data_IF_996842650795
#
_entry.id   IF_996842650795
#
_cell.length_a   1.000
_cell.length_b   1.000
_cell.length_c   1.000
_cell.angle_alpha   90.00
_cell.angle_beta   90.00
_cell.angle_gamma   90.00
#
_symmetry.space_group_name_H-M   'P 1'
#
loop_
_entity.id
_entity.type
_entity.pdbx_description
1 polymer ?
#
# COMPACT_ATOMS: atom_id res chain seq x y z
N UNK A 1 8.16 -37.75 34.82
CA UNK A 1 7.68 -39.24 35.60
C UNK A 1 6.15 -39.52 36.21
N UNK A 2 5.32 -39.88 35.23
CA UNK A 2 3.73 -39.71 35.74
C UNK A 2 2.66 -39.37 34.85
N UNK A 3 2.78 -41.07 34.04
CA UNK A 3 2.13 -42.18 34.26
C UNK A 3 0.34 -42.13 33.75
N UNK A 4 0.44 -42.52 32.17
CA UNK A 4 -0.88 -43.29 31.44
C UNK A 4 -1.91 -43.74 32.28
N UNK A 5 -2.75 -43.61 32.28
CA UNK A 5 -3.91 -44.22 32.34
C UNK A 5 -5.22 -44.38 31.01
N UNK A 6 -5.08 -45.54 30.54
CA UNK A 6 -6.12 -45.74 29.52
C UNK A 6 -7.08 -46.34 30.38
N UNK A 7 -8.65 -45.99 29.80
CA UNK A 7 -9.84 -46.95 30.27
C UNK A 7 -10.74 -47.10 28.37
N UNK A 8 -10.39 -48.37 28.49
CA UNK A 8 -11.51 -49.26 27.44
C UNK A 8 -12.50 -49.27 27.62
N UNK A 9 -13.76 -48.55 26.96
CA UNK A 9 -15.04 -49.34 27.32
C UNK A 9 -15.61 -49.76 25.90
N UNK A 10 -16.18 -50.73 26.18
CA UNK A 10 -16.56 -52.02 25.06
C UNK A 10 -18.06 -52.13 24.44
N UNK A 11 -18.07 -52.13 23.48
CA UNK A 11 -19.50 -53.14 23.17
C UNK A 11 -20.46 -52.35 22.35
N UNK A 12 -20.77 -52.91 21.17
CA UNK A 12 -22.36 -53.54 20.76
C UNK A 12 -23.60 -52.31 20.89
N UNK A 13 -23.88 -52.91 19.40
CA UNK A 13 -25.15 -53.87 18.92
C UNK A 13 -25.63 -53.44 17.03
N UNK A 14 -25.72 -54.36 16.81
CA UNK A 14 -26.32 -54.73 15.05
C UNK A 14 -28.26 -54.30 15.60
N UNK A 15 -28.22 -54.02 14.38
CA UNK A 15 -30.32 -53.32 14.38
C UNK A 15 -30.39 -53.06 13.20
N UNK A 16 -30.88 -53.92 12.53
CA UNK A 16 -31.60 -53.60 10.97
C UNK A 16 -33.01 -53.23 10.92
N UNK A 17 -33.38 -51.98 10.72
CA UNK A 17 -35.15 -52.36 10.22
C UNK A 17 -35.32 -50.78 9.02
N UNK A 18 -36.01 -50.87 8.36
CA UNK A 18 -36.57 -50.70 7.31
C UNK A 18 -37.65 -49.61 7.85
N UNK A 19 -37.29 -47.89 7.30
CA UNK A 19 -38.54 -47.21 7.18
C UNK A 19 -38.19 -46.09 6.23
N UNK A 20 -39.49 -45.90 5.25
CA UNK A 20 -39.42 -44.76 4.67
C UNK A 20 -40.58 -44.08 4.50
N UNK A 21 -40.22 -42.77 5.23
CA UNK A 21 -41.32 -41.73 5.13
C UNK A 21 -40.87 -40.07 4.78
N UNK A 22 -41.20 -39.57 4.03
CA UNK A 22 -40.80 -38.31 3.50
C UNK A 22 -41.74 -37.54 3.85
N UNK A 23 -40.94 -36.16 5.35
CA UNK A 23 -41.47 -34.94 5.46
C UNK A 23 -40.84 -34.79 6.59
N UNK A 24 -39.95 -33.27 6.02
CA UNK A 24 -40.04 -32.32 7.13
C UNK A 24 -38.56 -31.31 6.00
N UNK A 25 -39.55 -29.86 5.95
CA UNK A 25 -38.97 -28.85 5.79
C UNK A 25 -37.41 -28.77 5.82
N UNK A 26 -37.13 -28.60 4.36
CA UNK A 26 -35.72 -27.62 4.59
C UNK A 26 -35.33 -26.42 4.83
N UNK A 27 -34.90 -26.93 6.20
CA UNK A 27 -34.40 -25.76 6.70
C UNK A 27 -33.24 -25.59 6.41
N UNK A 28 -32.85 -24.03 5.53
CA UNK A 28 -31.78 -23.52 5.80
C UNK A 28 -30.58 -23.39 6.54
N UNK A 29 -29.58 -24.04 6.61
CA UNK A 29 -28.47 -23.43 7.33
C UNK A 29 -27.49 -24.64 7.41
N UNK A 30 -26.68 -24.60 5.99
CA UNK A 30 -25.11 -25.35 5.90
C UNK A 30 -24.18 -24.38 4.91
N UNK A 31 -24.41 -22.94 5.07
CA UNK A 31 -22.93 -21.94 4.58
C UNK A 31 -22.43 -22.24 5.15
N UNK A 32 -21.42 -23.22 5.19
CA UNK A 32 -20.26 -23.75 6.03
C UNK A 32 -19.01 -24.15 5.27
N UNK A 33 -18.30 -23.37 4.16
CA UNK A 33 -17.46 -23.74 3.99
C UNK A 33 -16.34 -22.99 2.80
N UNK A 34 -16.79 -21.69 2.92
CA UNK A 34 -16.02 -20.63 2.25
C UNK A 34 -14.76 -20.05 2.70
N UNK A 35 -13.75 -20.55 2.51
CA UNK A 35 -12.23 -20.03 2.74
C UNK A 35 -12.06 -18.56 2.87
N UNK A 36 -12.42 -18.33 4.52
CA UNK A 36 -12.44 -17.26 5.17
C UNK A 36 -10.72 -16.72 4.60
N UNK A 37 -10.54 -15.88 4.01
CA UNK A 37 -9.11 -15.09 3.32
C UNK A 37 -8.96 -14.70 1.88
N UNK A 38 -10.40 -14.32 1.49
CA UNK A 38 -10.23 -13.59 0.00
C UNK A 38 -9.76 -12.06 0.85
N UNK A 39 -8.67 -11.88 1.42
CA UNK A 39 -8.26 -10.25 1.50
C UNK A 39 -8.83 -9.56 0.23
N UNK A 40 -9.42 -8.91 0.41
CA UNK A 40 -10.14 -7.57 -0.46
C UNK A 40 -9.03 -7.34 -1.79
N UNK A 41 -9.03 -7.90 -2.66
CA UNK A 41 -7.91 -7.81 -4.26
C UNK A 41 -8.92 -6.27 -4.61
N UNK A 42 -8.77 -5.51 -3.58
CA UNK A 42 -8.65 -4.10 -4.06
C UNK A 42 -8.94 -3.69 -5.72
N UNK A 43 -9.94 -4.40 -6.46
CA UNK A 43 -9.30 -4.06 -7.91
C UNK A 43 -9.16 -2.88 -8.46
N UNK A 44 -7.63 -2.93 -8.50
CA UNK A 44 -7.57 -1.66 -8.92
C UNK A 44 -8.00 -0.87 -10.24
N UNK A 45 -8.46 0.23 -10.23
CA UNK A 45 -9.20 0.10 -11.35
C UNK A 45 -8.69 0.23 -12.65
N UNK A 46 -8.26 0.11 -13.85
CA UNK A 46 -7.95 -0.03 -14.98
C UNK A 46 -6.59 1.11 -15.84
N UNK A 47 -7.53 2.45 -15.30
CA UNK A 47 -6.58 3.70 -15.37
C UNK A 47 -5.68 3.30 -14.19
N UNK A 48 -5.65 3.48 -12.78
CA UNK A 48 -4.71 3.85 -11.77
C UNK A 48 -3.59 2.15 -11.90
N UNK A 49 -4.39 1.35 -12.58
CA UNK A 49 -3.05 0.95 -12.81
C UNK A 49 -1.65 0.85 -13.87
N UNK A 50 -2.12 1.32 -15.11
CA UNK A 50 -1.67 2.23 -15.84
C UNK A 50 -0.64 3.11 -15.28
N UNK A 51 -1.41 3.71 -14.22
CA UNK A 51 -0.56 5.25 -13.47
C UNK A 51 0.82 4.29 -12.53
N UNK A 52 -0.23 3.23 -11.61
CA UNK A 52 0.80 2.78 -11.05
C UNK A 52 2.30 2.27 -11.60
N UNK A 53 1.83 1.73 -12.77
CA UNK A 53 3.19 0.73 -13.98
C UNK A 53 3.80 1.78 -14.77
N UNK A 54 3.54 2.91 -14.81
CA UNK A 54 4.00 3.90 -15.42
C UNK A 54 5.02 4.75 -14.13
N UNK A 55 4.65 4.95 -12.56
CA UNK A 55 5.36 5.11 -11.76
C UNK A 55 6.33 4.26 -11.27
N UNK A 56 6.17 2.98 -11.06
CA UNK A 56 7.32 1.45 -11.08
C UNK A 56 8.21 1.78 -12.18
N UNK A 57 7.99 2.32 -13.34
CA UNK A 57 9.00 2.24 -14.05
C UNK A 57 10.01 3.46 -14.47
N UNK A 58 9.09 4.55 -13.77
CA UNK A 58 9.68 5.75 -13.71
C UNK A 58 11.18 6.04 -13.35
N UNK A 59 12.25 6.51 -14.14
CA UNK A 59 12.97 6.48 -13.89
C UNK A 59 13.33 7.87 -13.02
N UNK A 60 14.22 7.85 -11.50
CA UNK A 60 14.67 9.12 -11.17
C UNK A 60 15.88 9.86 -11.28
N UNK A 61 15.69 10.64 -12.03
CA UNK A 61 17.36 11.88 -11.76
C UNK A 61 18.36 12.04 -10.53
N UNK A 62 19.62 11.73 -11.05
CA UNK A 62 19.98 10.97 -9.42
C UNK A 62 20.46 11.99 -8.25
N UNK A 63 19.85 13.61 -8.80
CA UNK A 63 19.47 14.69 -7.82
C UNK A 63 18.44 14.77 -7.39
N UNK A 64 17.15 13.72 -7.71
CA UNK A 64 15.88 13.52 -7.34
C UNK A 64 15.81 13.77 -5.63
N UNK A 65 16.54 12.81 -4.83
CA UNK A 65 16.05 13.02 -3.63
C UNK A 65 16.36 14.40 -3.13
N UNK A 66 17.31 14.79 -3.19
CA UNK A 66 17.85 16.51 -2.43
C UNK A 66 16.93 17.56 -2.82
N UNK A 67 16.83 17.22 -4.35
CA UNK A 67 15.72 18.73 -5.16
C UNK A 67 14.44 18.07 -4.34
N UNK A 68 13.68 17.08 -4.49
CA UNK A 68 12.59 16.86 -3.88
C UNK A 68 12.25 16.80 -2.32
N UNK A 69 13.36 17.25 -1.77
CA UNK A 69 13.35 17.39 0.03
C UNK A 69 13.49 18.80 0.25
N UNK A 70 14.07 19.66 -0.26
CA UNK A 70 14.16 20.78 -0.60
C UNK A 70 12.31 21.78 -1.07
N UNK A 71 12.18 20.85 -2.14
CA UNK A 71 10.67 21.23 -2.67
C UNK A 71 10.07 21.07 -1.84
N UNK A 72 9.20 19.68 -1.29
CA UNK A 72 8.73 19.88 0.20
C UNK A 72 9.04 20.95 1.59
N UNK A 73 10.01 20.80 1.40
CA UNK A 73 10.30 22.15 2.87
C UNK A 73 10.03 23.57 2.60
N UNK A 74 9.61 24.08 1.16
CA UNK A 74 9.66 25.00 0.52
C UNK A 74 7.94 24.89 0.41
N UNK A 75 7.10 24.40 0.03
CA UNK A 75 5.56 23.58 0.35
C UNK A 75 5.37 23.99 1.36
N UNK A 76 5.92 23.08 2.40
CA UNK A 76 5.60 23.68 3.73
C UNK A 76 6.15 24.62 4.37
N UNK A 77 7.25 25.51 4.02
CA UNK A 77 7.22 27.12 4.55
C UNK A 77 5.99 28.19 3.83
N UNK A 78 5.77 27.38 2.67
CA UNK A 78 4.76 28.23 1.87
C UNK A 78 3.43 27.64 2.65
N UNK A 79 2.71 27.07 3.48
CA UNK A 79 1.61 26.35 3.96
C UNK A 79 0.91 25.66 2.88
N UNK A 80 1.74 25.60 1.94
CA UNK A 80 0.82 24.39 0.99
C UNK A 80 1.11 22.76 1.25
N UNK A 81 0.12 22.50 1.46
CA UNK A 81 -0.03 20.91 1.51
C UNK A 81 -0.08 20.48 0.28
N UNK A 82 0.25 19.34 -0.25
CA UNK A 82 -0.08 18.67 -0.96
C UNK A 82 -1.74 17.94 -1.20
N UNK A 83 -2.29 17.19 -2.13
CA UNK A 83 -3.57 16.58 -1.88
C UNK A 83 -3.36 15.22 -1.58
N UNK A 84 -4.09 14.50 -0.79
CA UNK A 84 -3.67 13.14 -0.53
C UNK A 84 -4.17 12.29 -1.90
N UNK A 85 -3.38 11.79 -2.62
CA UNK A 85 -2.96 11.61 -3.64
C UNK A 85 -3.63 9.42 -3.59
N UNK A 86 -3.74 8.93 -2.75
CA UNK A 86 -3.89 7.80 -2.05
C UNK A 86 -5.23 6.98 -3.41
N UNK A 87 -6.44 7.68 -3.32
CA UNK A 87 -7.33 7.21 -4.46
C UNK A 87 -7.90 8.12 -5.40
N UNK A 88 -6.78 8.91 -6.03
CA UNK A 88 -6.83 9.40 -7.87
C UNK A 88 -5.91 9.07 -8.58
N UNK A 89 -6.08 9.00 -9.57
CA UNK A 89 -5.37 8.76 -10.55
C UNK A 89 -4.21 9.79 -10.75
N UNK A 90 -2.95 9.33 -11.56
CA UNK A 90 -2.23 10.06 -11.55
C UNK A 90 -2.68 11.86 -12.36
N UNK A 91 -3.19 11.44 -13.10
CA UNK A 91 -3.54 12.35 -14.05
C UNK A 91 -4.46 13.08 -13.48
N UNK A 92 -5.61 12.61 -12.74
CA UNK A 92 -6.46 13.44 -11.37
C UNK A 92 -5.43 14.49 -10.05
N UNK A 93 -4.53 14.00 -10.19
CA UNK A 93 -3.62 14.26 -8.69
C UNK A 93 -2.66 15.34 -9.52
N UNK A 94 -2.25 15.19 -10.63
CA UNK A 94 -1.62 16.36 -11.74
C UNK A 94 -2.09 17.76 -11.57
N UNK A 95 -3.86 17.43 -12.13
CA UNK A 95 -4.40 18.38 -12.33
C UNK A 95 -4.99 19.12 -10.73
N UNK A 96 -5.49 18.68 -9.86
CA UNK A 96 -5.23 19.06 -8.79
C UNK A 96 -3.92 19.69 -8.12
N UNK A 97 -2.45 19.28 -8.22
CA UNK A 97 -1.50 20.18 -7.89
C UNK A 97 -1.67 21.37 -8.70
N UNK A 98 -1.83 21.27 -10.61
CA UNK A 98 -1.50 22.40 -11.08
C UNK A 98 -2.94 23.58 -10.48
N UNK A 99 -3.96 23.23 -9.95
CA UNK A 99 -4.77 23.88 -9.69
C UNK A 99 -4.68 24.74 -7.85
N UNK A 100 -3.96 24.68 -7.18
CA UNK A 100 -3.07 25.20 -6.45
C UNK A 100 -2.51 26.40 -6.06
N UNK A 101 -2.37 27.61 -6.12
CA UNK A 101 -2.37 28.43 -5.83
C UNK A 101 -0.66 28.69 -5.00
N UNK A 102 0.43 29.08 -5.98
CA UNK A 102 1.69 28.93 -5.64
C UNK A 102 2.33 27.76 -5.73
N UNK A 103 1.65 26.62 -5.80
CA UNK A 103 2.44 25.75 -6.54
C UNK A 103 3.52 25.05 -7.49
N UNK A 104 2.34 25.50 -8.96
CA UNK A 104 3.36 25.34 -9.90
C UNK A 104 4.78 26.26 -9.97
N UNK A 105 4.96 27.61 -9.05
CA UNK A 105 6.05 28.45 -9.03
C UNK A 105 6.82 27.74 -7.95
N UNK A 106 6.76 27.24 -7.01
CA UNK A 106 7.72 26.51 -5.89
C UNK A 106 8.16 25.35 -6.80
N UNK A 107 7.61 24.30 -7.51
CA UNK A 107 8.03 23.62 -8.08
C UNK A 107 9.18 23.93 -9.22
N UNK A 108 8.76 24.69 -9.94
CA UNK A 108 9.59 25.27 -10.87
C UNK A 108 11.00 25.45 -10.48
N UNK A 109 10.79 26.67 -9.33
CA UNK A 109 12.07 27.30 -8.79
C UNK A 109 12.84 25.94 -8.33
N UNK A 110 12.46 24.44 -8.11
CA UNK A 110 13.29 23.16 -7.80
C UNK A 110 13.61 22.44 -8.95
N UNK A 111 12.99 23.04 -9.98
CA UNK A 111 13.06 22.20 -11.15
C UNK A 111 12.42 21.15 -11.66
N UNK A 112 11.36 21.07 -11.20
CA UNK A 112 9.85 20.51 -11.00
C UNK A 112 9.09 21.09 -12.19
N UNK A 113 8.10 20.28 -13.09
CA UNK A 113 7.06 20.38 -13.21
C UNK A 113 6.02 19.33 -12.51
N UNK A 114 4.69 19.68 -12.18
CA UNK A 114 3.62 19.15 -11.15
C UNK A 114 3.58 17.65 -12.04
N UNK A 115 3.62 16.99 -13.06
CA UNK A 115 3.39 15.42 -13.81
C UNK A 115 5.41 14.89 -13.32
N UNK A 116 6.41 15.83 -12.94
CA UNK A 116 7.61 14.82 -12.96
C UNK A 116 7.90 14.45 -11.26
N UNK A 117 7.17 16.05 -10.75
CA UNK A 117 7.26 16.05 -9.28
C UNK A 117 5.98 14.47 -8.56
N UNK A 118 5.51 14.48 -9.37
CA UNK A 118 3.90 13.43 -9.17
C UNK A 118 4.35 12.01 -9.47
N UNK A 119 5.19 11.77 -10.97
CA UNK A 119 6.28 10.37 -11.42
C UNK A 119 6.84 9.85 -10.25
N UNK A 120 7.42 11.21 -9.38
CA UNK A 120 9.18 11.19 -9.11
C UNK A 120 8.05 10.74 -7.42
N UNK A 121 7.85 11.61 -6.97
CA UNK A 121 7.73 11.04 -5.41
C UNK A 121 6.89 9.61 -6.10
N UNK A 122 6.22 9.35 -6.38
CA UNK A 122 4.97 7.93 -6.56
C UNK A 122 6.14 6.94 -7.08
N UNK A 123 7.11 6.90 -7.80
CA UNK A 123 8.36 6.27 -7.94
C UNK A 123 9.16 6.06 -6.92
N UNK A 124 9.49 7.03 -6.22
CA UNK A 124 10.01 7.38 -4.94
C UNK A 124 9.51 6.47 -3.52
N UNK A 125 8.27 6.80 -3.62
CA UNK A 125 7.40 5.61 -2.50
C UNK A 125 7.58 4.02 -2.83
N UNK A 126 6.89 3.82 -4.22
CA UNK A 126 6.72 2.63 -4.70
C UNK A 126 7.85 1.71 -4.23
N UNK A 127 9.27 2.72 -4.43
CA UNK A 127 10.63 1.66 -4.63
C UNK A 127 10.78 1.67 -3.01
N UNK A 128 10.57 2.74 -1.97
CA UNK A 128 10.64 2.38 -0.72
C UNK A 128 10.15 1.46 -0.02
N UNK A 129 8.76 1.25 -0.87
CA UNK A 129 7.73 0.44 0.03
C UNK A 129 8.82 -1.02 -0.79
N UNK A 130 8.50 -1.39 -2.09
CA UNK A 130 9.59 -2.82 -2.03
C UNK A 130 10.92 -2.86 -1.60
N UNK A 131 11.81 -2.33 -1.35
CA UNK A 131 13.03 -2.41 -0.46
C UNK A 131 12.77 -2.69 0.42
N UNK A 132 11.44 -2.04 1.29
CA UNK A 132 10.99 -2.52 2.59
C UNK A 132 10.54 -3.68 2.94
N UNK A 133 10.12 -4.69 1.75
CA UNK A 133 9.59 -5.85 1.84
C UNK A 133 8.37 -5.79 1.86
N UNK A 134 7.72 -4.52 1.50
CA UNK A 134 6.31 -4.20 1.17
C UNK A 134 5.35 -4.87 -0.11
N UNK A 135 4.44 -5.69 0.47
CA UNK A 135 4.00 -6.63 -0.47
C UNK A 135 3.43 -5.20 -2.14
N UNK A 136 3.99 -5.35 -3.14
CA UNK A 136 3.29 -4.48 -4.39
C UNK A 136 1.96 -5.42 -4.84
N UNK A 137 0.92 -4.80 -5.08
CA UNK A 137 -0.15 -5.28 -5.78
C UNK A 137 -0.13 -6.51 -6.85
N UNK A 138 -1.19 -7.45 -6.53
CA UNK A 138 -0.22 -8.67 -7.28
C UNK A 138 -0.43 -8.24 -9.32
N UNK A 139 0.27 -8.49 -9.90
CA UNK A 139 0.69 -8.35 -11.39
C UNK A 139 1.44 -6.94 -11.39
N UNK A 140 1.85 -6.46 -11.11
CA UNK A 140 2.29 -5.21 -11.46
C UNK A 140 4.04 -5.73 -11.62
N UNK A 141 4.45 -4.83 -12.12
CA UNK A 141 5.85 -5.31 -12.92
C UNK A 141 6.57 -4.49 -10.95
N UNK A 142 8.30 -4.94 -10.93
CA UNK A 142 9.11 -4.35 -9.86
C UNK A 142 9.15 -3.03 -9.99
N UNK A 143 9.82 -2.33 -9.03
CA UNK A 143 10.02 -1.11 -9.47
C UNK A 143 12.08 -0.89 -10.31
N UNK A 144 11.58 0.64 -11.12
CA UNK A 144 12.89 0.67 -11.39
C UNK A 144 14.37 0.13 -11.16
N UNK A 145 14.50 -0.60 -11.58
CA UNK A 145 15.95 -1.18 -11.19
C UNK A 145 17.34 -0.45 -10.22
N UNK A 146 17.00 0.52 -11.75
CA UNK A 146 18.16 1.98 -11.04
C UNK A 146 17.86 3.25 -9.86
N UNK A 147 16.43 2.80 -9.57
CA UNK A 147 16.18 3.41 -8.19
C UNK A 147 16.21 3.03 -7.47
N UNK A 148 16.18 1.70 -7.16
CA UNK A 148 16.61 0.58 -6.60
C UNK A 148 18.28 0.89 -6.61
N UNK A 149 18.69 0.82 -7.24
CA UNK A 149 20.99 0.95 -6.97
C UNK A 149 20.90 2.34 -6.69
N UNK A 150 20.36 3.87 -6.78
CA UNK A 150 20.34 4.88 -6.48
C UNK A 150 19.74 5.08 -4.91
N UNK A 151 18.52 4.06 -4.10
CA UNK A 151 18.49 4.58 -3.19
C UNK A 151 19.34 3.55 -1.99
N UNK A 152 20.22 2.70 -2.93
CA UNK A 152 20.62 1.91 -1.88
C UNK A 152 22.75 2.56 -1.79
N UNK A 153 22.57 3.63 -2.99
CA UNK A 153 23.90 4.55 -3.12
C UNK A 153 23.47 5.73 -2.45
N UNK A 154 22.62 5.86 -1.85
CA UNK A 154 22.51 7.17 -0.96
C UNK A 154 21.01 7.21 -0.26
N UNK A 155 21.29 5.99 0.88
CA UNK A 155 20.83 6.22 2.03
C UNK A 155 20.26 7.54 2.90
N UNK A 156 21.25 8.18 3.28
CA UNK A 156 20.52 9.57 3.75
C UNK A 156 19.80 10.37 3.06
N UNK A 157 20.22 10.32 1.65
CA UNK A 157 19.17 11.67 0.98
C UNK A 157 17.61 10.73 1.02
N UNK A 158 17.43 9.42 1.23
CA UNK A 158 15.94 8.80 0.97
C UNK A 158 15.37 9.13 2.51
N UNK A 159 16.22 9.06 3.47
CA UNK A 159 15.73 9.33 5.22
C UNK A 159 15.32 10.87 5.28
N UNK A 160 16.24 11.52 4.87
CA UNK A 160 16.12 13.18 4.47
C UNK A 160 14.79 13.37 3.76
N UNK A 161 14.27 12.76 2.57
CA UNK A 161 13.04 12.73 1.87
C UNK A 161 11.90 12.46 2.87
N UNK A 162 12.21 11.15 3.09
CA UNK A 162 11.12 10.68 4.15
C UNK A 162 11.06 11.83 5.35
N UNK A 163 11.77 12.06 5.84
CA UNK A 163 11.75 13.21 7.05
C UNK A 163 11.04 14.15 6.05
N UNK A 164 11.50 14.97 5.80
CA UNK A 164 10.50 15.96 4.77
C UNK A 164 9.52 15.66 4.39
N UNK A 165 8.99 14.93 4.03
CA UNK A 165 7.55 14.17 3.48
C UNK A 165 6.63 14.58 5.22
N UNK A 166 7.22 14.45 6.18
CA UNK A 166 6.90 14.25 7.40
C UNK A 166 6.20 13.00 7.84
N UNK A 167 6.94 12.65 9.27
CA UNK A 167 6.13 11.30 9.64
C UNK A 167 4.85 11.53 10.25
N UNK A 168 3.77 10.55 9.36
CA UNK A 168 2.34 10.80 9.75
C UNK A 168 2.12 11.17 10.99
N UNK A 169 0.81 12.04 10.90
CA UNK A 169 0.38 12.77 12.55
C UNK A 169 -0.32 11.44 13.66
N UNK A 170 0.63 11.28 13.97
CA UNK A 170 0.47 9.74 15.19
C UNK A 170 1.53 9.41 15.94
N UNK A 171 2.61 10.41 15.72
CA UNK A 171 3.88 9.86 16.52
C UNK A 171 4.20 11.34 17.29
N UNK A 172 3.08 12.01 17.55
CA UNK A 172 3.25 13.24 18.41
C UNK A 172 2.47 12.77 19.76
N UNK A 173 1.83 11.91 20.07
CA UNK A 173 1.09 11.51 21.19
C UNK A 173 1.61 10.31 21.82
N UNK A 174 2.00 10.94 23.12
CA UNK A 174 3.27 9.78 24.14
C UNK A 174 4.14 10.67 24.96
N UNK A 175 3.90 11.94 24.77
CA UNK A 175 5.03 12.77 26.09
C UNK A 175 4.39 13.70 26.41
N UNK A 176 3.09 13.51 27.44
CA UNK A 176 2.64 14.76 28.44
C UNK A 176 1.90 13.55 29.25
N UNK A 177 2.03 13.99 30.37
CA UNK A 177 1.85 13.10 31.24
C UNK A 177 1.47 11.68 31.91
#
# INVERSE_FOLDING_TARGET
>A
MGMMKMHLTKLAALGFALAVSPSLVATNALAQNAPAGAQSQQSIPPEMRQDIEAGLGYPLPADFMPRAAQTVQALQAANIRPPNSTQMSLRATIAQMQAIPGLPAILSAHGFTPETFVMGMTAFGMTVAATNGQPLPAGLPAPNPANVALFHAHPDQVTALMQAMGTPPGQMQGQDN
#
